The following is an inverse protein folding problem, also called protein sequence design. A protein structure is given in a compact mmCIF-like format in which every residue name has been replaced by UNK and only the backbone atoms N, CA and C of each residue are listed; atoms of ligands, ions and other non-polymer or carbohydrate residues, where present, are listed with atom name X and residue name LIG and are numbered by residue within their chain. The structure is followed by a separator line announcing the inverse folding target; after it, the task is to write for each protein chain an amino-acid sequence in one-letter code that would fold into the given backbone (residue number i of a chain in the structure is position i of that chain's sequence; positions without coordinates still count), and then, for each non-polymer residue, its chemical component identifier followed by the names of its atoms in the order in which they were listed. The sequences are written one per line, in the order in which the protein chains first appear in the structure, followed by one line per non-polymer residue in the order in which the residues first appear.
data_IF_424259657695
#
_entry.id   IF_424259657695
#
_cell.length_a   1.000
_cell.length_b   1.000
_cell.length_c   1.000
_cell.angle_alpha   90.00
_cell.angle_beta   90.00
_cell.angle_gamma   90.00
#
_symmetry.space_group_name_H-M   'P 1'
#
loop_
_entity.id
_entity.type
_entity.pdbx_description
1 polymer ?
#
# COMPACT_ATOMS: atom_id res chain seq x y z
N UNK A 1 22.42 10.25 -20.06
CA UNK A 1 21.52 9.38 -19.12
C UNK A 1 20.04 9.52 -19.65
N UNK A 2 19.65 8.55 -20.34
CA UNK A 2 18.12 8.24 -21.05
C UNK A 2 17.29 8.70 -20.09
N UNK A 3 16.48 9.66 -20.86
CA UNK A 3 15.32 10.48 -19.84
C UNK A 3 14.18 9.42 -19.88
N UNK A 4 14.00 9.62 -18.51
CA UNK A 4 12.71 9.28 -18.17
C UNK A 4 11.20 8.64 -19.03
N UNK A 5 10.35 7.45 -19.29
CA UNK A 5 9.17 7.34 -20.10
C UNK A 5 8.69 8.43 -19.07
N UNK A 6 7.81 8.09 -17.88
CA UNK A 6 6.74 8.77 -17.23
C UNK A 6 8.10 9.38 -15.95
N UNK A 7 7.61 10.72 -15.35
CA UNK A 7 7.70 11.26 -14.64
C UNK A 7 6.56 11.83 -13.85
N UNK A 8 6.19 11.39 -12.37
CA UNK A 8 5.41 11.80 -11.35
C UNK A 8 6.20 12.88 -10.52
N UNK A 9 5.59 13.95 -10.69
CA UNK A 9 6.11 14.85 -9.59
C UNK A 9 4.48 14.78 -8.37
N UNK A 10 4.74 14.39 -7.44
CA UNK A 10 3.84 15.02 -5.92
C UNK A 10 3.94 16.14 -5.08
N UNK A 11 2.76 16.99 -4.78
CA UNK A 11 3.14 18.01 -3.66
C UNK A 11 2.91 16.86 -2.56
N UNK A 12 3.01 17.49 -1.50
CA UNK A 12 3.16 17.32 -0.24
C UNK A 12 1.38 16.99 0.21
N UNK A 13 1.35 15.55 0.56
CA UNK A 13 0.20 14.77 0.95
C UNK A 13 -0.54 15.36 2.12
N UNK A 14 -1.62 15.79 1.98
CA UNK A 14 -2.62 16.66 3.00
C UNK A 14 -4.30 15.59 3.03
N UNK A 15 -4.65 16.35 4.21
CA UNK A 15 -6.04 15.51 4.24
C UNK A 15 -6.87 16.34 3.23
N UNK A 16 -6.52 16.98 2.74
CA UNK A 16 -7.41 17.53 1.16
C UNK A 16 -7.18 16.95 -0.06
N UNK A 17 -6.12 16.22 0.56
CA UNK A 17 -5.51 15.30 -0.95
C UNK A 17 -4.16 16.25 -1.26
N UNK A 18 -3.93 15.32 -2.53
CA UNK A 18 -2.48 15.58 -3.31
C UNK A 18 -2.29 15.83 -4.63
N UNK A 19 -2.25 16.47 -5.38
CA UNK A 19 -2.24 16.93 -6.61
C UNK A 19 -0.75 16.70 -7.46
N UNK A 20 -0.70 15.33 -8.48
CA UNK A 20 0.24 15.42 -8.86
C UNK A 20 0.66 15.54 -10.21
N UNK A 21 1.65 15.56 -10.55
CA UNK A 21 1.65 15.99 -12.15
C UNK A 21 2.47 15.00 -12.86
N UNK A 22 1.68 14.52 -13.81
CA UNK A 22 2.16 13.31 -14.57
C UNK A 22 3.02 14.08 -16.03
N UNK A 23 3.93 13.75 -16.05
CA UNK A 23 4.66 14.65 -17.74
C UNK A 23 5.31 13.04 -18.06
N UNK A 24 4.52 13.01 -19.60
CA UNK A 24 5.34 11.68 -20.60
C UNK A 24 5.99 12.70 -21.52
N UNK A 25 7.46 12.45 -21.56
CA UNK A 25 8.21 13.19 -21.93
C UNK A 25 8.70 13.67 -23.58
N UNK A 26 8.33 11.98 -23.68
CA UNK A 26 8.31 11.67 -25.07
C UNK A 26 7.37 12.35 -25.78
N UNK A 27 6.79 12.94 -25.41
CA UNK A 27 5.06 13.41 -26.12
C UNK A 27 4.66 15.17 -25.84
N UNK A 28 5.72 15.39 -24.70
CA UNK A 28 5.43 16.45 -23.88
C UNK A 28 4.26 16.47 -23.11
N UNK A 29 3.58 15.76 -22.93
CA UNK A 29 2.13 16.26 -22.42
C UNK A 29 2.14 15.72 -20.89
N UNK A 30 1.93 16.88 -20.26
CA UNK A 30 1.54 17.12 -18.74
C UNK A 30 0.06 16.90 -18.55
N UNK A 31 0.05 16.14 -17.12
CA UNK A 31 -1.66 15.61 -16.95
C UNK A 31 -1.28 15.50 -15.24
N UNK A 32 -2.52 16.07 -14.92
CA UNK A 32 -2.52 16.34 -13.33
C UNK A 32 -3.76 15.34 -12.84
N UNK A 33 -3.27 15.00 -11.74
CA UNK A 33 -4.00 14.40 -11.15
C UNK A 33 -4.53 14.50 -9.79
N UNK A 34 -5.19 14.02 -8.68
CA UNK A 34 -5.22 13.66 -7.31
C UNK A 34 -5.48 12.78 -7.14
N UNK A 35 -4.42 12.32 -5.87
CA UNK A 35 -4.16 11.04 -5.02
C UNK A 35 -5.11 11.75 -3.61
N UNK A 36 -6.08 10.78 -2.83
CA UNK A 36 -6.08 10.94 -1.71
C UNK A 36 -6.08 10.09 -0.88
N UNK A 37 -5.46 9.77 0.57
CA UNK A 37 -6.05 9.02 1.47
C UNK A 37 -6.64 9.17 2.21
N UNK A 38 -7.19 8.54 2.96
CA UNK A 38 -8.34 7.99 3.74
C UNK A 38 -7.84 7.15 5.24
N UNK A 39 -7.40 8.12 6.16
CA UNK A 39 -7.06 7.58 7.35
C UNK A 39 -7.28 7.54 8.58
N UNK A 40 -8.82 7.71 8.45
CA UNK A 40 -9.87 7.64 9.72
C UNK A 40 -9.56 6.38 10.51
N UNK A 41 -9.82 5.66 9.88
CA UNK A 41 -9.63 4.34 10.37
C UNK A 41 -8.52 4.13 11.80
N UNK A 42 -7.26 4.32 11.02
CA UNK A 42 -5.96 4.74 11.38
C UNK A 42 -6.02 5.83 12.40
N UNK A 43 -6.57 7.03 12.49
CA UNK A 43 -7.11 8.00 13.08
C UNK A 43 -7.94 7.44 14.77
N UNK A 44 -8.68 6.45 14.26
CA UNK A 44 -9.47 5.85 15.31
C UNK A 44 -9.56 4.48 16.10
N UNK A 45 -8.43 3.94 15.51
CA UNK A 45 -8.44 2.31 15.78
C UNK A 45 -7.28 2.27 16.05
N UNK A 46 -5.84 2.37 15.67
CA UNK A 46 -4.81 2.76 15.84
C UNK A 46 -4.52 1.99 17.46
N UNK A 47 -3.95 1.17 18.32
CA UNK A 47 -3.36 1.17 19.24
C UNK A 47 -1.94 2.10 19.99
N UNK A 48 -1.25 2.58 19.21
CA UNK A 48 -0.08 3.27 19.07
C UNK A 48 -0.55 4.88 19.23
N UNK A 49 -0.52 5.34 20.48
CA UNK A 49 -0.43 6.99 20.89
C UNK A 49 -0.30 8.11 19.53
N UNK A 50 1.06 7.58 19.49
CA UNK A 50 1.99 8.89 18.43
C UNK A 50 1.51 8.06 17.03
N UNK A 51 1.60 9.26 15.81
CA UNK A 51 1.24 8.39 14.51
C UNK A 51 3.03 8.80 14.35
N UNK A 52 4.20 7.10 13.62
CA UNK A 52 5.43 8.25 13.31
C UNK A 52 5.50 8.91 12.35
N UNK A 53 6.33 10.04 12.10
CA UNK A 53 6.36 10.58 10.73
C UNK A 53 6.78 9.18 9.39
N UNK A 54 7.94 8.38 9.93
CA UNK A 54 8.62 7.60 8.61
C UNK A 54 7.38 6.68 8.43
N UNK A 55 6.19 6.08 9.10
CA UNK A 55 4.77 5.40 9.12
C UNK A 55 4.43 5.95 7.79
N UNK A 56 3.65 8.01 8.16
CA UNK A 56 3.16 8.57 7.28
C UNK A 56 3.66 8.41 5.76
N UNK A 57 5.16 8.32 5.73
CA UNK A 57 6.02 8.05 4.66
C UNK A 57 6.13 6.98 4.00
N UNK A 58 5.75 6.08 4.36
CA UNK A 58 5.53 4.75 4.10
C UNK A 58 4.34 4.48 3.50
N UNK A 59 3.22 5.05 4.08
CA UNK A 59 2.20 5.08 3.26
C UNK A 59 2.02 6.41 2.11
N UNK A 60 2.67 7.11 1.91
CA UNK A 60 2.80 7.76 0.86
C UNK A 60 3.06 7.37 0.30
N UNK A 61 4.68 6.85 0.29
CA UNK A 61 5.28 6.11 -1.07
C UNK A 61 4.61 4.87 -1.51
N UNK A 62 3.54 3.93 -0.43
CA UNK A 62 3.03 2.92 -0.86
C UNK A 62 1.86 3.26 -2.83
N UNK A 63 1.24 4.13 -1.67
CA UNK A 63 0.05 5.20 -2.23
C UNK A 63 0.86 6.02 -3.96
N UNK A 64 1.70 6.60 -3.83
CA UNK A 64 2.79 6.96 -5.01
C UNK A 64 3.09 5.96 -6.19
N UNK A 65 3.88 5.14 -5.79
CA UNK A 65 3.97 3.59 -6.52
C UNK A 65 2.78 2.97 -7.02
N UNK A 66 1.71 2.59 -6.20
CA UNK A 66 0.56 2.25 -7.19
C UNK A 66 -0.27 3.38 -7.85
N UNK A 67 -0.50 4.37 -7.69
CA UNK A 67 -1.02 5.81 -8.90
C UNK A 67 0.17 5.84 -9.84
N UNK A 68 1.67 5.75 -9.62
CA UNK A 68 2.69 6.15 -11.20
C UNK A 68 2.50 4.84 -11.80
N UNK A 69 2.20 3.48 -11.21
CA UNK A 69 2.22 1.99 -12.26
C UNK A 69 0.68 1.83 -12.63
N UNK A 70 -0.27 2.40 -12.32
CA UNK A 70 -1.39 2.24 -12.68
C UNK A 70 -1.82 3.52 -13.68
N UNK A 71 -1.28 4.59 -13.65
CA UNK A 71 -0.99 5.92 -14.34
C UNK A 71 0.18 5.21 -15.90
N UNK A 72 1.00 4.40 -15.26
CA UNK A 72 1.77 4.34 -16.70
C UNK A 72 1.42 3.23 -17.48
N UNK A 73 1.10 4.02 -18.28
CA UNK A 73 0.13 2.87 -19.86
C UNK A 73 1.84 2.23 -20.34
N UNK A 74 1.98 0.72 -19.93
CA UNK A 74 2.42 0.07 -20.77
C UNK A 74 2.08 -0.66 -22.31
N UNK A 75 2.87 -0.48 -23.10
CA UNK A 75 2.70 -0.97 -24.76
C UNK A 75 3.73 -1.74 -25.00
N UNK A 76 3.68 -3.04 -25.29
CA UNK A 76 4.36 -3.81 -25.85
C UNK A 76 6.02 -4.47 -25.15
N UNK A 77 5.59 -5.45 -24.30
CA UNK A 77 7.01 -6.39 -23.84
C UNK A 77 8.40 -5.55 -23.49
N UNK A 78 8.41 -3.93 -22.99
CA UNK A 78 9.45 -3.58 -22.80
C UNK A 78 9.66 -2.90 -21.49
N UNK A 79 10.77 -2.80 -20.93
CA UNK A 79 10.94 -2.06 -19.76
C UNK A 79 10.36 -0.33 -19.97
N UNK A 80 9.80 0.18 -19.06
CA UNK A 80 9.52 1.35 -18.69
C UNK A 80 10.54 1.96 -17.81
N UNK A 81 10.99 3.33 -17.83
CA UNK A 81 11.61 3.74 -16.66
C UNK A 81 10.73 4.72 -16.58
N UNK A 82 10.06 4.76 -14.94
CA UNK A 82 9.17 5.55 -13.70
C UNK A 82 9.86 5.96 -13.27
N UNK A 83 10.09 7.63 -13.13
CA UNK A 83 10.40 8.40 -11.91
C UNK A 83 9.26 9.02 -10.65
N UNK A 84 9.59 8.78 -9.79
CA UNK A 84 8.78 9.58 -8.49
C UNK A 84 9.43 10.19 -8.28
N UNK A 85 8.55 12.02 -8.13
CA UNK A 85 9.50 13.02 -7.24
C UNK A 85 8.45 13.07 -5.98
N UNK A 86 8.91 12.70 -4.68
CA UNK A 86 8.05 12.40 -3.75
C UNK A 86 8.15 13.29 -2.56
N UNK A 87 7.42 14.47 -1.97
CA UNK A 87 7.50 14.92 -0.53
C UNK A 87 7.96 13.90 0.39
N UNK A 88 8.58 13.97 1.29
CA UNK A 88 8.48 12.94 2.50
C UNK A 88 9.47 13.85 4.02
N UNK A 89 8.69 12.95 5.15
CA UNK A 89 8.98 14.09 6.13
C UNK A 89 10.37 13.38 6.46
N UNK A 90 10.94 12.31 6.36
CA UNK A 90 12.25 11.91 6.21
C UNK A 90 13.30 11.47 5.27
N UNK A 91 13.29 12.55 4.01
CA UNK A 91 14.37 11.89 3.17
C UNK A 91 15.49 11.52 3.73
N UNK A 92 15.99 12.19 4.28
CA UNK A 92 17.64 11.48 4.71
C UNK A 92 17.26 10.15 4.86
N UNK A 93 16.11 8.95 5.41
CA UNK A 93 16.01 7.81 5.67
C UNK A 93 15.09 7.42 4.68
N UNK A 94 14.56 7.60 3.66
CA UNK A 94 14.15 6.96 2.63
C UNK A 94 15.03 7.31 0.87
N UNK A 95 15.92 8.56 1.02
CA UNK A 95 16.69 8.67 0.23
C UNK A 95 18.09 8.24 0.47
N UNK A 96 18.45 7.87 1.62
CA UNK A 96 19.59 7.03 1.91
C UNK A 96 20.31 6.02 0.78
N UNK A 97 21.48 5.41 -0.09
CA UNK A 97 21.81 4.66 -1.05
C UNK A 97 21.03 3.50 -0.37
N UNK A 98 21.38 3.10 0.90
CA UNK A 98 20.90 1.41 0.81
C UNK A 98 19.35 1.29 0.63
N UNK A 99 18.27 2.15 1.01
CA UNK A 99 16.92 1.85 0.74
C UNK A 99 16.44 2.59 -0.29
N UNK A 100 17.21 3.14 -1.41
CA UNK A 100 16.82 3.97 -3.08
C UNK A 100 17.36 2.42 -3.23
N UNK A 101 18.34 1.65 -3.00
CA UNK A 101 18.78 0.88 -3.77
C UNK A 101 18.15 -0.81 -3.60
N UNK A 102 17.78 -0.90 -2.52
CA UNK A 102 16.34 -2.02 -2.15
C UNK A 102 15.31 -1.28 -3.05
N UNK A 103 14.85 -0.53 -2.22
CA UNK A 103 13.60 0.21 -3.08
C UNK A 103 13.19 -0.20 -4.74
N UNK A 104 14.56 0.19 -5.62
CA UNK A 104 14.92 0.42 -6.67
C UNK A 104 14.83 -1.32 -7.36
N UNK A 105 15.31 -1.93 -6.60
CA UNK A 105 15.59 -3.84 -6.84
C UNK A 105 14.11 -4.48 -6.63
N UNK A 106 13.34 -4.22 -5.46
CA UNK A 106 12.04 -4.91 -4.97
C UNK A 106 10.77 -4.35 -5.88
N UNK A 107 11.81 -3.19 -6.63
CA UNK A 107 9.71 -2.64 -7.57
C UNK A 107 10.38 -3.02 -8.76
N UNK A 108 11.86 -3.27 -9.47
CA UNK A 108 12.06 -3.77 -10.47
C UNK A 108 11.61 -5.53 -10.45
N UNK A 109 11.80 -5.94 -9.26
CA UNK A 109 11.28 -7.33 -9.39
C UNK A 109 9.81 -7.38 -9.63
N UNK A 110 8.99 -6.63 -8.95
CA UNK A 110 7.36 -6.41 -9.12
C UNK A 110 6.82 -6.24 -10.27
N UNK A 111 7.83 -5.24 -10.99
CA UNK A 111 6.87 -4.50 -11.98
C UNK A 111 8.00 -4.92 -13.41
N UNK A 112 9.36 -4.93 -13.51
CA UNK A 112 10.00 -5.37 -14.34
C UNK A 112 10.51 -3.97 -14.97
N UNK A 113 9.89 -2.95 -14.64
CA UNK A 113 10.56 -1.37 -14.74
C UNK A 113 11.58 -1.11 -14.23
N UNK A 114 12.31 -0.03 -14.63
CA UNK A 114 13.24 0.61 -14.06
C UNK A 114 12.64 2.03 -13.20
N UNK A 115 13.00 1.84 -12.12
CA UNK A 115 12.20 2.94 -10.98
C UNK A 115 13.53 3.97 -10.50
N UNK A 116 13.00 5.05 -10.89
CA UNK A 116 14.08 6.00 -9.88
C UNK A 116 12.94 6.71 -9.28
N UNK A 117 13.96 6.90 -7.62
CA UNK A 117 12.98 7.97 -6.71
C UNK A 117 13.71 8.93 -6.36
N UNK A 118 13.06 10.14 -5.67
CA UNK A 118 13.74 11.62 -5.66
C UNK A 118 13.09 11.82 -4.13
N UNK A 119 13.56 11.65 -3.69
CA UNK A 119 12.78 12.45 -2.26
C UNK A 119 12.99 13.71 -1.43
N UNK A 120 12.00 14.57 -1.50
CA UNK A 120 11.98 16.11 -0.90
C UNK A 120 11.70 16.01 0.40
N UNK A 121 12.04 16.88 1.47
CA UNK A 121 11.77 17.34 2.58
C UNK A 121 10.30 18.06 2.18
N UNK A 122 8.81 17.54 2.74
CA UNK A 122 7.80 17.77 3.05
C UNK A 122 8.14 19.02 4.09
N UNK A 123 6.98 20.22 3.41
CA UNK A 123 7.10 21.38 4.38
C UNK A 123 5.98 21.97 4.59
N UNK A 124 4.58 21.13 4.26
CA UNK A 124 3.26 21.40 4.78
C UNK A 124 2.58 20.44 6.42
N UNK A 125 1.88 21.61 6.78
CA UNK A 125 1.60 21.30 8.04
C UNK A 125 1.35 19.21 8.18
N UNK A 126 1.30 18.80 9.67
CA UNK A 126 1.46 18.00 9.55
C UNK A 126 0.02 17.10 9.89
N UNK A 127 -0.40 15.85 9.26
CA UNK A 127 -1.75 15.97 8.75
C UNK A 127 -2.36 15.33 9.99
N UNK A 128 -4.10 15.05 10.08
CA UNK A 128 -4.86 15.26 11.26
C UNK A 128 -4.19 14.01 12.19
N UNK A 129 -3.78 12.49 11.21
CA UNK A 129 -3.20 11.36 11.83
C UNK A 129 -2.21 11.50 12.56
N UNK A 130 -1.23 12.37 12.42
CA UNK A 130 -0.17 12.64 12.70
C UNK A 130 -0.23 13.75 14.19
N UNK A 131 -0.89 14.80 13.74
CA UNK A 131 -1.33 15.94 14.91
C UNK A 131 -2.12 15.12 16.08
N UNK A 132 -3.05 14.62 16.18
CA UNK A 132 -3.98 13.78 17.32
C UNK A 132 -3.55 12.79 17.55
N UNK A 133 -2.77 12.63 18.66
CA UNK A 133 -2.45 11.72 19.80
C UNK A 133 -3.59 10.99 20.30
N UNK A 134 -3.71 9.63 20.43
CA UNK A 134 -4.48 9.07 20.96
C UNK A 134 -4.63 9.40 23.04
N UNK A 135 -5.44 9.39 23.24
CA UNK A 135 -5.63 9.57 24.41
C UNK A 135 -5.60 8.28 25.62
N UNK A 136 -5.93 7.47 24.94
CA UNK A 136 -5.72 5.61 25.01
C UNK A 136 -4.93 4.87 24.97
N UNK A 137 -3.59 4.84 24.96
CA UNK A 137 -3.21 4.08 24.14
C UNK A 137 -3.25 2.07 24.46
N UNK A 138 -4.34 1.34 23.96
CA UNK A 138 -4.08 -0.09 24.38
C UNK A 138 -2.93 -0.74 24.27
N UNK A 139 -2.30 -1.65 24.85
CA UNK A 139 -1.28 -3.04 25.04
C UNK A 139 -1.58 -4.02 24.54
N UNK A 140 -3.27 -4.46 24.76
CA UNK A 140 -3.24 -5.83 24.56
C UNK A 140 -2.80 -6.54 23.39
N UNK A 141 -1.95 -7.74 23.37
CA UNK A 141 -1.48 -8.05 22.27
C UNK A 141 -2.25 -8.65 21.43
N UNK A 142 -1.79 -7.76 20.22
CA UNK A 142 -2.90 -7.77 18.95
C UNK A 142 -2.13 -8.66 17.65
N UNK A 143 -2.34 -9.60 17.06
CA UNK A 143 -1.90 -9.92 15.49
C UNK A 143 -2.45 -9.04 14.30
N UNK A 144 -1.28 -8.92 14.02
CA UNK A 144 -2.05 -7.86 12.72
C UNK A 144 -1.65 -8.75 11.32
N UNK A 145 -2.96 -8.54 10.41
CA UNK A 145 -2.57 -9.45 9.34
C UNK A 145 -3.47 -8.99 8.40
N UNK A 146 -2.85 -9.29 6.81
CA UNK A 146 -3.15 -8.53 5.57
C UNK A 146 -5.04 -9.30 5.36
N UNK A 147 -5.48 -8.79 4.84
CA UNK A 147 -7.06 -9.26 4.30
C UNK A 147 -7.40 -8.57 3.05
N UNK A 148 -7.64 -9.53 2.46
CA UNK A 148 -8.22 -9.75 1.06
C UNK A 148 -9.51 -10.32 0.97
N UNK A 149 -10.12 -10.88 1.92
CA UNK A 149 -11.17 -11.06 2.16
C UNK A 149 -11.87 -12.46 0.95
N UNK A 150 -10.62 -13.05 0.46
CA UNK A 150 -10.60 -14.57 -0.18
C UNK A 150 -9.99 -15.56 0.50
N UNK A 151 -10.67 -16.75 0.35
CA UNK A 151 -11.04 -18.08 0.31
C UNK A 151 -9.87 -18.52 1.68
N UNK A 152 -8.41 -17.97 1.23
CA UNK A 152 -7.02 -18.48 1.88
C UNK A 152 -7.57 -17.57 3.00
N UNK A 153 -7.46 -16.21 2.90
CA UNK A 153 -7.23 -15.12 3.80
C UNK A 153 -8.42 -15.70 5.42
N UNK A 154 -9.49 -16.34 4.71
CA UNK A 154 -10.49 -16.30 5.67
C UNK A 154 -10.25 -17.88 6.32
N UNK A 155 -10.04 -18.66 5.89
CA UNK A 155 -9.44 -19.96 6.44
C UNK A 155 -8.53 -19.86 7.43
N UNK A 156 -7.15 -18.84 6.91
CA UNK A 156 -6.35 -19.20 7.84
C UNK A 156 -6.44 -18.12 8.91
N UNK A 157 -7.22 -16.96 8.12
CA UNK A 157 -7.57 -16.20 9.92
C UNK A 157 -8.33 -16.73 10.66
N UNK A 158 -9.39 -17.68 10.13
CA UNK A 158 -10.37 -18.22 11.24
C UNK A 158 -9.62 -19.87 12.12
N UNK A 159 -8.40 -20.20 11.16
CA UNK A 159 -7.76 -21.02 11.66
C UNK A 159 -6.84 -20.72 13.16
N UNK A 160 -6.20 -19.65 12.46
CA UNK A 160 -5.17 -18.87 13.52
C UNK A 160 -5.91 -18.23 14.63
N UNK A 161 -7.64 -17.32 14.70
CA UNK A 161 -7.96 -17.57 16.09
C UNK A 161 -8.75 -18.60 17.07
N UNK A 162 -9.06 -19.31 16.30
CA UNK A 162 -9.22 -20.64 17.20
C UNK A 162 -8.41 -21.31 17.81
N UNK A 163 -7.28 -20.93 17.00
CA UNK A 163 -6.33 -21.75 17.78
C UNK A 163 -5.73 -20.52 19.10
N UNK A 164 -5.79 -19.43 18.67
CA UNK A 164 -5.21 -18.01 20.08
C UNK A 164 -6.47 -17.40 21.25
N UNK A 165 -6.32 -18.23 21.79
CA UNK A 165 -7.73 -17.51 23.09
C UNK A 165 -7.30 -16.21 23.54
N UNK A 166 -5.78 -16.22 23.78
CA UNK A 166 -5.68 -15.10 24.34
C UNK A 166 -5.14 -13.73 23.86
N UNK A 167 -5.12 -13.49 22.33
CA UNK A 167 -4.69 -12.53 21.50
C UNK A 167 -5.84 -12.05 20.72
N UNK A 168 -5.98 -10.39 20.48
CA UNK A 168 -6.54 -9.64 19.62
C UNK A 168 -6.38 -9.62 18.35
N UNK A 169 -7.08 -9.48 17.15
CA UNK A 169 -6.78 -9.42 15.75
C UNK A 169 -7.21 -8.70 14.95
N UNK A 170 -6.29 -8.21 14.22
CA UNK A 170 -6.68 -7.15 13.39
C UNK A 170 -6.27 -7.63 11.83
N UNK A 171 -7.21 -7.55 11.75
CA UNK A 171 -7.06 -7.79 9.68
C UNK A 171 -7.21 -6.53 8.98
N UNK A 172 -6.57 -6.22 8.39
CA UNK A 172 -5.96 -5.02 7.33
C UNK A 172 -6.62 -4.82 6.02
N UNK A 173 -7.61 -4.61 5.36
CA UNK A 173 -7.82 -4.58 3.89
C UNK A 173 -7.16 -3.03 3.49
N UNK A 174 -6.61 -3.32 2.18
CA UNK A 174 -6.18 -1.84 1.14
C UNK A 174 -7.09 -1.87 0.01
N UNK A 175 -6.92 -0.52 -0.56
CA UNK A 175 -6.97 -0.49 -2.05
C UNK A 175 -8.50 0.46 -2.36
N UNK A 176 -8.48 -0.06 -2.88
CA UNK A 176 -9.58 1.62 -3.89
C UNK A 176 -11.08 1.07 -4.53
N UNK A 177 -11.47 -0.38 -4.05
CA UNK A 177 -12.55 -0.68 -4.87
C UNK A 177 -13.40 -0.40 -4.12
N UNK A 178 -14.89 0.16 -3.41
CA UNK A 178 -15.81 -0.37 -2.84
C UNK A 178 -16.73 -1.60 -2.95
N UNK A 179 -16.72 -2.32 -3.56
CA UNK A 179 -17.27 -3.75 -3.92
C UNK A 179 -16.57 -4.39 -3.20
N UNK A 180 -15.23 -4.63 -3.47
CA UNK A 180 -14.40 -5.91 -2.43
C UNK A 180 -14.83 -5.57 -0.85
N UNK A 181 -14.93 -4.30 -0.89
CA UNK A 181 -14.92 -3.75 1.51
C UNK A 181 -15.87 -4.07 1.49
N UNK A 182 -16.85 -4.11 0.97
CA UNK A 182 -18.44 -4.61 1.61
C UNK A 182 -18.24 -6.02 1.86
N UNK A 183 -17.51 -6.65 0.99
CA UNK A 183 -17.32 -8.29 1.20
C UNK A 183 -16.61 -8.45 2.82
N UNK A 184 -15.63 -7.81 2.23
CA UNK A 184 -14.04 -8.46 3.02
C UNK A 184 -14.91 -7.70 4.61
N UNK A 185 -15.58 -6.34 4.77
CA UNK A 185 -15.80 -6.55 6.24
C UNK A 185 -17.18 -7.09 6.74
N UNK A 186 -18.23 -7.44 5.58
CA UNK A 186 -19.19 -8.30 6.21
C UNK A 186 -18.53 -10.06 6.35
N UNK A 187 -17.64 -10.63 5.83
CA UNK A 187 -16.87 -11.53 6.13
C UNK A 187 -16.19 -11.36 7.54
N UNK A 188 -15.40 -10.04 8.01
CA UNK A 188 -14.55 -9.77 9.22
C UNK A 188 -15.39 -10.07 10.01
N UNK A 189 -17.52 -9.41 9.92
CA UNK A 189 -17.98 -9.23 10.90
C UNK A 189 -18.89 -10.78 11.22
N UNK A 190 -18.74 -11.75 10.26
CA UNK A 190 -18.83 -12.94 10.26
C UNK A 190 -18.24 -13.82 11.37
N UNK A 191 -16.83 -13.47 11.59
CA UNK A 191 -15.80 -14.41 11.86
C UNK A 191 -15.64 -13.29 13.56
N UNK A 192 -16.44 -12.12 14.01
CA UNK A 192 -16.43 -11.99 15.44
C UNK A 192 -17.06 -12.91 16.47
N UNK A 193 -18.50 -13.10 16.30
CA UNK A 193 -19.16 -13.69 17.09
C UNK A 193 -18.87 -15.34 17.58
N UNK A 194 -18.01 -15.66 16.14
CA UNK A 194 -17.48 -16.96 16.39
C UNK A 194 -16.07 -17.39 17.24
N UNK A 195 -15.86 -16.56 17.93
CA UNK A 195 -14.19 -16.48 18.43
C UNK A 195 -14.08 -15.99 19.96
N UNK A 196 -14.98 -15.76 20.07
CA UNK A 196 -14.94 -15.24 22.13
C UNK A 196 -13.48 -14.20 21.80
N UNK A 197 -12.67 -13.42 20.87
CA UNK A 197 -11.25 -12.82 21.05
C UNK A 197 -11.98 -11.32 20.02
N UNK A 198 -11.43 -10.32 21.07
CA UNK A 198 -12.09 -8.99 20.12
C UNK A 198 -10.61 -8.91 18.50
N UNK A 199 -11.82 -9.28 17.61
CA UNK A 199 -11.19 -8.59 16.23
C UNK A 199 -11.70 -7.61 15.62
N UNK A 200 -10.72 -6.90 15.10
CA UNK A 200 -10.66 -5.74 14.39
C UNK A 200 -10.67 -5.84 12.86
N UNK A 201 -11.72 -5.00 12.08
CA UNK A 201 -11.32 -5.12 10.98
C UNK A 201 -10.68 -3.07 10.63
N UNK A 202 -9.54 -3.15 10.10
CA UNK A 202 -9.07 -2.11 9.67
C UNK A 202 -8.73 -1.86 8.06
N UNK A 203 -8.81 -0.69 7.79
CA UNK A 203 -8.86 -0.23 6.35
C UNK A 203 -8.18 0.98 6.04
N UNK A 204 -7.31 0.88 4.82
CA UNK A 204 -6.53 2.46 4.36
C UNK A 204 -7.47 2.56 3.09
N UNK A 205 -8.39 3.53 2.83
CA UNK A 205 -8.79 3.37 1.75
C UNK A 205 -7.94 4.85 0.77
N UNK A 206 -7.70 4.35 -0.59
CA UNK A 206 -7.24 5.68 -1.47
C UNK A 206 -7.68 5.88 -2.53
N UNK A 207 -7.94 6.69 -3.30
CA UNK A 207 -8.90 7.17 -4.44
C UNK A 207 -7.69 8.16 -5.66
N UNK A 208 -7.86 8.53 -6.45
CA UNK A 208 -7.46 8.99 -7.78
C UNK A 208 -8.60 9.35 -8.48
N UNK A 209 -8.57 10.80 -8.63
CA UNK A 209 -9.66 11.66 -9.13
C UNK A 209 -8.76 12.09 -10.68
N UNK A 210 -9.46 12.92 -11.01
CA UNK A 210 -9.10 13.68 -12.52
C UNK A 210 -8.69 12.75 -13.97
N UNK A 211 -8.40 11.05 -13.39
CA UNK A 211 -7.70 10.56 -14.10
C UNK A 211 -8.65 9.33 -15.50
N UNK A 212 -9.97 10.50 -16.03
CA UNK A 212 -10.73 9.41 -16.11
C UNK A 212 -10.56 9.63 -17.77
N UNK A 213 -9.87 10.22 -18.66
CA UNK A 213 -8.62 10.91 -19.63
C UNK A 213 -7.60 9.72 -20.05
N UNK A 214 -7.07 9.37 -18.68
CA UNK A 214 -5.65 8.81 -18.87
C UNK A 214 -6.09 7.32 -19.16
N UNK A 215 -5.14 6.87 -20.56
CA UNK A 215 -5.35 4.90 -20.45
C UNK A 215 -4.65 4.81 -19.17
N UNK A 216 -5.25 3.82 -18.25
CA UNK A 216 -4.49 3.07 -17.84
C UNK A 216 -3.64 1.85 -17.59
N UNK A 217 -2.95 1.30 -16.95
CA UNK A 217 -2.49 0.27 -16.63
C UNK A 217 -3.14 -0.88 -16.54
N UNK A 218 -3.62 -1.89 -17.15
CA UNK A 218 -4.60 -2.89 -16.86
C UNK A 218 -4.40 -4.01 -15.91
N UNK A 219 -3.04 -4.08 -15.99
CA UNK A 219 -2.40 -4.96 -14.97
C UNK A 219 -1.24 -4.14 -13.87
N UNK A 220 -1.56 -4.07 -12.88
CA UNK A 220 -1.28 -3.16 -11.98
C UNK A 220 -0.42 -4.04 -11.00
N UNK A 221 0.89 -4.06 -11.72
CA UNK A 221 1.90 -5.24 -10.75
C UNK A 221 2.36 -5.01 -9.68
N UNK A 222 2.40 -3.55 -9.40
CA UNK A 222 2.85 -2.93 -7.69
C UNK A 222 2.15 -3.00 -6.32
N UNK A 223 1.10 -3.69 -6.97
CA UNK A 223 0.02 -4.26 -5.66
C UNK A 223 0.04 -5.00 -4.69
N UNK A 224 0.59 -6.22 -4.99
CA UNK A 224 1.98 -6.36 -4.02
C UNK A 224 2.63 -5.88 -2.41
N UNK A 225 3.26 -5.00 -3.46
CA UNK A 225 4.40 -4.09 -3.01
C UNK A 225 3.51 -3.00 -1.88
N UNK A 226 2.28 -2.66 -2.77
CA UNK A 226 1.12 -1.51 -1.94
C UNK A 226 0.66 -2.28 -0.52
N UNK A 227 0.10 -3.67 -0.95
CA UNK A 227 -0.40 -3.61 -0.20
C UNK A 227 0.18 -4.19 1.45
N UNK A 228 1.59 -5.54 1.03
CA UNK A 228 2.43 -5.43 2.04
C UNK A 228 3.23 -4.07 2.43
N UNK A 229 3.26 -3.12 2.29
CA UNK A 229 3.86 -2.19 3.11
C UNK A 229 2.92 -1.21 3.49
N UNK A 230 1.63 -0.87 3.38
CA UNK A 230 0.68 -0.57 4.10
C UNK A 230 0.37 -1.22 5.13
N UNK A 231 0.57 -2.80 5.02
CA UNK A 231 0.04 -3.59 6.12
C UNK A 231 1.45 -3.75 7.20
N UNK A 232 2.72 -3.18 6.74
CA UNK A 232 3.75 -3.05 7.65
C UNK A 232 3.06 -1.99 8.20
N UNK A 233 2.56 -0.36 7.39
CA UNK A 233 2.79 0.30 8.10
C UNK A 233 1.07 0.37 9.40
N UNK A 234 0.41 -0.24 9.39
CA UNK A 234 -0.73 -1.07 9.96
C UNK A 234 -0.05 -1.40 11.66
N UNK A 235 0.77 -2.60 10.62
CA UNK A 235 1.12 -3.10 11.94
C UNK A 235 1.86 -2.77 13.05
N UNK A 236 2.90 -1.41 12.80
CA UNK A 236 3.43 -0.59 13.21
C UNK A 236 2.66 0.42 14.09
N UNK A 237 1.12 0.96 13.56
CA UNK A 237 0.17 1.76 14.69
C UNK A 237 -0.38 0.66 15.42
N UNK A 238 -0.07 -0.78 15.29
CA UNK A 238 -0.77 -1.73 16.47
C UNK A 238 0.59 -2.30 17.22
N UNK A 239 1.38 -1.68 17.20
CA UNK A 239 3.05 -1.55 18.06
C UNK A 239 3.41 -3.25 17.94
N UNK A 240 3.05 -3.46 16.56
CA UNK A 240 3.44 -4.84 16.05
C UNK A 240 4.77 -4.98 15.35
N UNK A 241 5.45 -5.58 15.39
CA UNK A 241 7.00 -6.12 14.64
C UNK A 241 6.71 -7.01 13.23
N UNK A 242 5.70 -7.37 13.43
CA UNK A 242 5.52 -8.64 12.66
C UNK A 242 4.15 -8.63 11.93
N UNK A 243 3.84 -8.93 10.67
CA UNK A 243 2.78 -8.70 9.66
C UNK A 243 2.59 -10.12 9.26
N UNK A 244 1.16 -10.80 9.21
CA UNK A 244 0.85 -11.75 9.01
C UNK A 244 0.38 -11.90 7.45
N UNK A 245 0.12 -13.00 6.91
CA UNK A 245 0.05 -12.78 5.19
C UNK A 245 -1.16 -14.31 5.43
N UNK A 246 -2.13 -14.45 5.49
CA UNK A 246 -2.48 -16.00 5.68
C UNK A 246 -2.98 -16.10 3.68
N UNK A 247 -2.17 -16.32 3.27
CA UNK A 247 -2.36 -17.16 1.76
C UNK A 247 -2.13 -18.54 1.97
N UNK A 248 -2.55 -19.53 0.51
CA UNK A 248 -1.63 -20.72 0.94
C UNK A 248 -0.16 -20.48 -0.09
N UNK A 249 0.47 -21.30 -0.18
CA UNK A 249 1.72 -21.11 0.02
C UNK A 249 2.29 -20.85 -1.29
N UNK A 250 1.36 -21.24 -2.54
CA UNK A 250 1.85 -21.14 -3.69
C UNK A 250 1.41 -19.47 -4.26
N UNK A 251 -0.43 -19.37 -4.01
CA UNK A 251 -0.48 -18.15 -3.81
C UNK A 251 -0.01 -17.13 -3.65
N UNK A 252 0.49 -17.70 -2.32
CA UNK A 252 1.68 -16.48 -1.65
C UNK A 252 2.61 -16.00 -1.93
N UNK A 253 3.57 -16.97 -2.84
CA UNK A 253 4.87 -16.98 -3.69
C UNK A 253 4.39 -16.63 -4.99
N UNK A 254 3.19 -16.79 -5.30
CA UNK A 254 3.06 -16.88 -6.82
C UNK A 254 3.82 -17.35 -7.84
N UNK A 255 3.91 -18.85 -7.58
CA UNK A 255 4.98 -19.34 -8.29
C UNK A 255 4.48 -19.60 -9.71
N UNK A 256 5.24 -19.76 -10.79
CA UNK A 256 4.57 -19.82 -12.36
C UNK A 256 4.14 -21.19 -12.64
N UNK A 257 3.06 -21.88 -12.69
CA UNK A 257 2.97 -22.95 -13.05
C UNK A 257 3.01 -23.35 -14.37
N UNK A 258 3.13 -22.75 -15.47
CA UNK A 258 3.48 -22.92 -16.47
C UNK A 258 4.36 -22.02 -17.22
N UNK A 259 5.31 -22.42 -18.42
CA UNK A 259 6.29 -21.08 -18.62
C UNK A 259 5.45 -19.58 -19.53
N UNK A 260 4.55 -20.07 -19.68
CA UNK A 260 3.45 -18.98 -20.07
C UNK A 260 3.19 -18.00 -19.00
N UNK A 261 2.98 -18.34 -17.72
CA UNK A 261 3.46 -17.74 -16.74
C UNK A 261 4.87 -17.28 -15.88
N UNK A 262 5.86 -17.60 -16.37
CA UNK A 262 6.78 -16.90 -15.99
C UNK A 262 6.98 -15.39 -16.51
N UNK A 263 7.11 -14.25 -16.03
CA UNK A 263 7.46 -12.94 -16.64
C UNK A 263 6.34 -11.91 -16.35
N UNK A 264 5.98 -11.31 -17.19
CA UNK A 264 5.10 -10.09 -17.03
C UNK A 264 3.89 -9.95 -16.89
N UNK A 265 3.14 -11.34 -17.69
CA UNK A 265 1.55 -11.77 -17.00
C UNK A 265 1.17 -12.33 -16.36
N UNK A 266 1.73 -12.30 -14.85
CA UNK A 266 1.46 -12.23 -13.37
C UNK A 266 1.23 -11.73 -12.88
N UNK A 267 0.70 -10.93 -12.21
CA UNK A 267 0.74 -9.87 -10.92
C UNK A 267 1.24 -10.88 -9.95
N UNK A 268 2.49 -10.79 -9.38
CA UNK A 268 3.47 -10.92 -8.41
C UNK A 268 2.35 -10.64 -7.27
N UNK A 269 1.30 -10.07 -7.37
CA UNK A 269 0.23 -9.78 -6.11
C UNK A 269 0.27 -10.42 -4.69
N UNK A 270 0.32 -10.43 -3.43
CA UNK A 270 -0.31 -10.44 -2.50
C UNK A 270 -0.91 -10.01 -2.14
N UNK A 271 -2.65 -10.17 -2.04
CA UNK A 271 -3.50 -9.82 -1.67
C UNK A 271 -4.05 -8.33 -2.55
#
# INVERSE_FOLDING_TARGET
MNQPDYIYIFNDFTDTGNDVRMIIPSSGKCNRVQANINERDFIRRRQRSKFPAIIADLIDLAVSVWLADWLSKQRGGRQYKIRIELPVRHPEILGGTDSIKMLTKTMRWYTEDNWEFVFHKRIASPRRAESQPLCLPDDSPVEVALWSGGLDSFAGAFNRISDSSEKDFTLFGTGSNKNSFGVQKELADILKPCLGTNLKYMRLPFSVSNAKKIKKNRLLRSRGFTNVLLGVACACLENQNYLYIYENGIGAINLPYTEAEAGLDHSRAVH
#
